data_IF_713001128173
#
_entry.id   IF_713001128173
#
_cell.length_a   1.000
_cell.length_b   1.000
_cell.length_c   1.000
_cell.angle_alpha   90.00
_cell.angle_beta   90.00
_cell.angle_gamma   90.00
#
_symmetry.space_group_name_H-M   'P 1'
#
loop_
_entity.id
_entity.type
_entity.pdbx_description
1 polymer ?
#
# COMPACT_ATOMS: atom_id res chain seq x y z
N UNK A 1 -3.57 -0.83 5.30
CA UNK A 1 -4.81 0.05 4.60
C UNK A 1 -4.96 1.12 6.15
N UNK A 2 -4.36 1.88 6.29
CA UNK A 2 -4.38 3.18 7.10
C UNK A 2 -6.00 3.41 7.75
N UNK A 3 -6.74 3.92 6.70
CA UNK A 3 -8.20 4.11 7.21
C UNK A 3 -9.09 3.84 5.52
N UNK A 4 -9.89 2.96 5.76
CA UNK A 4 -10.83 3.22 4.67
C UNK A 4 -10.52 1.59 3.74
N UNK A 5 -11.30 1.80 2.71
CA UNK A 5 -11.85 0.47 1.40
C UNK A 5 -10.87 1.30 0.15
N UNK A 6 -10.71 0.32 -0.61
CA UNK A 6 -10.23 1.04 -1.51
C UNK A 6 -11.47 1.25 -2.54
N UNK A 7 -13.13 0.94 -2.51
CA UNK A 7 -14.01 1.33 -2.96
C UNK A 7 -14.63 2.90 -2.45
N UNK A 8 -13.96 2.75 -1.18
CA UNK A 8 -14.38 3.94 -0.46
C UNK A 8 -13.32 5.35 -0.70
N UNK A 9 -11.74 4.92 -1.39
CA UNK A 9 -10.85 5.85 -2.18
C UNK A 9 -11.85 5.93 -3.40
N UNK A 10 -11.71 5.24 -3.74
CA UNK A 10 -12.55 5.52 -5.64
C UNK A 10 -13.70 6.69 -5.48
N UNK A 11 -15.05 6.37 -4.40
CA UNK A 11 -15.78 7.73 -4.08
C UNK A 11 -15.00 9.47 -3.67
N UNK A 12 -14.12 9.08 -2.88
CA UNK A 12 -13.53 10.36 -2.44
C UNK A 12 -12.72 10.78 -3.71
N UNK A 13 -11.97 9.83 -4.42
CA UNK A 13 -10.95 10.79 -5.91
C UNK A 13 -12.43 11.39 -6.85
N UNK A 14 -13.26 10.29 -6.98
CA UNK A 14 -13.89 10.87 -7.80
C UNK A 14 -14.68 12.46 -7.00
N UNK A 15 -15.56 12.67 -6.28
CA UNK A 15 -15.59 13.95 -5.35
C UNK A 15 -14.39 14.97 -5.46
N UNK A 16 -13.22 14.49 -5.26
CA UNK A 16 -11.90 15.43 -5.82
C UNK A 16 -12.29 16.11 -6.69
N UNK A 17 -11.93 15.17 -7.95
CA UNK A 17 -12.10 15.66 -9.02
C UNK A 17 -13.50 16.34 -9.61
N UNK A 18 -14.60 16.50 -9.11
CA UNK A 18 -16.01 17.16 -8.70
C UNK A 18 -15.91 18.12 -8.85
N UNK A 19 -15.05 18.43 -6.91
CA UNK A 19 -15.01 19.44 -6.62
C UNK A 19 -14.20 20.66 -6.59
N UNK A 20 -12.89 19.96 -7.13
CA UNK A 20 -11.74 20.59 -7.89
C UNK A 20 -11.40 20.01 -9.14
N UNK A 21 -11.63 20.43 -9.95
CA UNK A 21 -11.36 19.62 -11.53
C UNK A 21 -10.07 20.07 -12.51
N UNK A 22 -9.56 21.74 -11.79
CA UNK A 22 -8.36 22.01 -11.61
C UNK A 22 -7.10 21.02 -11.20
N UNK A 23 -6.90 20.16 -9.57
CA UNK A 23 -6.08 20.24 -8.68
C UNK A 23 -6.10 18.34 -9.37
N UNK A 24 -4.88 18.52 -9.16
CA UNK A 24 -3.99 17.12 -9.20
C UNK A 24 -3.78 16.35 -7.84
N UNK A 25 -4.49 15.52 -7.83
CA UNK A 25 -4.40 14.69 -6.33
C UNK A 25 -3.01 14.06 -6.18
N UNK A 26 -2.47 13.85 -5.09
CA UNK A 26 -1.38 12.85 -4.74
C UNK A 26 -1.61 12.16 -3.33
N UNK A 27 -1.47 10.74 -3.45
CA UNK A 27 -1.51 9.95 -2.47
C UNK A 27 -0.14 10.09 -1.75
N UNK A 28 -0.08 10.44 -0.92
CA UNK A 28 1.11 10.88 0.01
C UNK A 28 1.60 9.40 0.94
N UNK A 29 0.58 8.60 1.40
CA UNK A 29 1.17 7.50 2.37
C UNK A 29 -0.34 6.29 1.91
N UNK A 30 0.72 5.52 1.56
CA UNK A 30 0.14 3.90 1.28
C UNK A 30 0.50 2.97 2.17
N UNK A 31 -0.10 2.09 2.42
CA UNK A 31 0.99 0.67 3.24
C UNK A 31 -0.15 -0.57 3.40
N UNK A 32 0.28 -1.80 3.15
CA UNK A 32 0.19 -3.14 3.52
C UNK A 32 0.89 -3.85 4.02
N UNK A 33 0.27 -4.65 4.75
CA UNK A 33 1.03 -5.41 5.70
C UNK A 33 1.26 -6.86 4.88
N UNK A 34 2.43 -7.43 4.88
CA UNK A 34 2.92 -8.56 3.94
C UNK A 34 2.89 -10.23 4.89
N UNK A 35 3.41 -9.50 6.49
CA UNK A 35 3.62 -10.13 7.71
C UNK A 35 3.16 -9.77 8.91
N UNK A 36 2.70 -10.13 10.25
CA UNK A 36 2.64 -10.00 11.01
C UNK A 36 3.79 -10.27 12.11
N UNK A 37 4.78 -10.76 11.35
CA UNK A 37 6.31 -11.37 12.40
C UNK A 37 6.65 -10.37 13.44
N UNK A 38 6.57 -10.67 14.72
CA UNK A 38 7.30 -9.48 15.62
C UNK A 38 6.86 -8.06 15.04
N UNK A 39 5.41 -7.71 15.18
CA UNK A 39 4.57 -6.23 15.09
C UNK A 39 3.69 -6.33 15.78
N UNK A 40 3.25 -5.67 16.79
CA UNK A 40 2.30 -5.95 17.49
C UNK A 40 1.20 -5.46 16.92
N UNK A 41 1.12 -4.57 16.01
CA UNK A 41 0.33 -3.64 15.31
C UNK A 41 -0.47 -4.65 14.22
N UNK A 42 0.24 -5.28 13.44
CA UNK A 42 -0.24 -6.35 12.35
C UNK A 42 -1.09 -7.27 13.27
N UNK A 43 -2.28 -7.30 13.56
CA UNK A 43 -3.55 -8.04 13.35
C UNK A 43 -4.28 -8.87 12.38
N UNK A 44 -3.78 -10.04 12.36
CA UNK A 44 -4.36 -10.97 11.08
C UNK A 44 -5.82 -10.58 11.15
N UNK A 45 -6.36 -10.71 12.25
CA UNK A 45 -8.22 -10.90 12.65
C UNK A 45 -8.80 -9.49 11.97
N UNK A 46 -8.29 -8.42 11.77
CA UNK A 46 -8.41 -7.10 11.41
C UNK A 46 -8.08 -6.58 9.94
N UNK A 47 -7.26 -7.61 9.29
CA UNK A 47 -7.41 -7.67 7.62
C UNK A 47 -8.04 -8.75 6.82
N UNK A 48 -8.39 -9.86 7.64
CA UNK A 48 -8.57 -11.12 7.12
C UNK A 48 -9.47 -10.81 6.08
N UNK A 49 -10.61 -9.73 6.42
CA UNK A 49 -11.75 -9.43 5.51
C UNK A 49 -11.82 -9.39 4.36
N UNK A 50 -10.84 -8.39 4.20
CA UNK A 50 -10.15 -7.76 3.35
C UNK A 50 -9.53 -8.17 2.74
N UNK A 51 -7.94 -7.90 2.74
CA UNK A 51 -6.40 -8.37 2.55
C UNK A 51 -6.29 -9.05 3.84
N UNK A 52 -5.87 -10.33 3.74
CA UNK A 52 -5.25 -10.99 4.57
C UNK A 52 -3.34 -10.55 4.91
N UNK A 53 -3.07 -10.40 6.09
CA UNK A 53 -1.39 -10.05 5.99
C UNK A 53 -0.82 -11.82 5.68
N UNK A 54 -0.40 -11.32 4.01
CA UNK A 54 0.62 -11.84 3.22
C UNK A 54 0.85 -11.67 2.64
N UNK A 55 2.21 -12.47 1.94
CA UNK A 55 2.73 -11.83 0.81
C UNK A 55 1.95 -11.41 -1.13
N UNK A 56 0.46 -12.84 -1.07
CA UNK A 56 -0.46 -12.79 -1.61
C UNK A 56 -0.91 -11.37 -1.42
N UNK A 57 -1.53 -11.40 -0.13
CA UNK A 57 -2.68 -10.21 0.20
C UNK A 57 -2.07 -8.89 0.26
N UNK A 58 -1.23 -8.71 0.22
CA UNK A 58 -0.18 -7.29 0.42
C UNK A 58 -0.07 -7.17 -1.42
N UNK A 59 -0.04 -8.32 -2.71
CA UNK A 59 0.26 -8.09 -3.54
C UNK A 59 -1.33 -7.84 -4.53
N UNK A 60 -1.97 -8.39 -3.89
CA UNK A 60 -3.48 -8.36 -3.91
C UNK A 60 -4.18 -6.81 -3.96
N UNK A 61 -3.73 -6.10 -2.72
CA UNK A 61 -4.00 -5.06 -2.19
C UNK A 61 -3.28 -4.09 -3.18
N UNK A 62 -2.12 -4.06 -3.37
CA UNK A 62 -1.18 -3.17 -4.55
C UNK A 62 -1.85 -2.99 -5.72
N UNK A 63 -2.53 -4.23 -6.39
CA UNK A 63 -2.98 -4.41 -7.69
C UNK A 63 -4.17 -3.37 -7.79
N UNK A 64 -4.66 -3.89 -6.50
CA UNK A 64 -6.59 -3.32 -6.40
C UNK A 64 -6.22 -1.69 -6.37
N UNK A 65 -5.18 -1.14 -5.42
CA UNK A 65 -5.23 0.17 -5.42
C UNK A 65 -4.63 0.79 -6.58
N UNK A 66 -3.60 0.12 -7.14
CA UNK A 66 -2.69 0.67 -8.44
C UNK A 66 -4.05 1.30 -9.52
N UNK A 67 -4.74 -0.56 -9.86
CA UNK A 67 -5.99 -0.61 -11.07
C UNK A 67 -7.27 0.64 -10.70
N UNK A 68 -7.24 0.80 -9.13
CA UNK A 68 -8.57 1.91 -8.93
C UNK A 68 -7.91 3.70 -9.39
N UNK A 69 -6.74 3.75 -8.75
CA UNK A 69 -5.82 5.22 -8.86
C UNK A 69 -5.55 5.28 -10.30
N UNK A 70 -5.11 4.63 -11.52
CA UNK A 70 -5.16 4.59 -12.45
C UNK A 70 -6.50 5.02 -13.73
N UNK A 71 -7.68 4.82 -13.08
CA UNK A 71 -9.01 5.12 -13.40
C UNK A 71 -9.11 6.70 -13.30
N UNK A 72 -8.70 7.41 -12.66
CA UNK A 72 -8.69 8.87 -12.05
C UNK A 72 -7.39 9.85 -12.37
N UNK A 73 -8.18 10.43 -13.97
CA UNK A 73 -6.92 11.16 -14.72
C UNK A 73 -6.23 12.33 -13.92
N UNK A 74 -6.51 12.72 -12.97
CA UNK A 74 -6.28 13.50 -11.55
C UNK A 74 -5.66 13.03 -10.41
N UNK A 75 -5.15 11.71 -10.65
CA UNK A 75 -3.71 11.18 -9.18
C UNK A 75 -2.91 11.25 -10.26
N UNK A 76 -1.46 11.78 -9.68
CA UNK A 76 -0.48 12.44 -10.22
C UNK A 76 0.34 11.84 -9.53
N UNK A 77 0.05 10.97 -8.15
CA UNK A 77 1.42 10.22 -7.40
C UNK A 77 1.10 9.54 -6.16
N UNK A 78 1.68 8.18 -6.03
CA UNK A 78 1.59 7.51 -5.27
C UNK A 78 2.55 7.30 -4.77
N UNK A 79 2.96 7.21 -3.17
CA UNK A 79 3.62 6.74 -2.24
C UNK A 79 3.80 6.00 -0.98
N UNK A 80 4.51 5.11 -1.20
CA UNK A 80 4.19 3.25 -0.46
C UNK A 80 4.91 4.07 0.91
N UNK A 81 4.79 4.14 2.07
CA UNK A 81 5.23 4.17 3.57
C UNK A 81 5.76 3.06 4.00
N UNK A 82 6.62 2.58 4.21
CA UNK A 82 8.09 2.92 3.82
C UNK A 82 8.55 2.00 2.83
N UNK A 83 8.50 2.13 1.65
CA UNK A 83 8.79 0.86 0.10
C UNK A 83 10.09 -0.25 0.69
N UNK A 84 11.13 0.54 1.30
CA UNK A 84 12.46 -0.38 1.84
C UNK A 84 13.06 -0.75 3.10
N UNK A 85 12.05 -0.54 4.02
CA UNK A 85 11.86 -1.05 5.34
C UNK A 85 11.75 -2.04 5.48
N UNK A 86 12.86 -2.99 6.00
CA UNK A 86 12.79 -4.49 6.04
C UNK A 86 13.76 -4.34 7.40
N UNK A 87 13.75 -5.54 8.19
CA UNK A 87 15.22 -5.97 8.78
C UNK A 87 16.11 -6.22 8.29
N UNK A 88 16.57 -6.60 7.33
CA UNK A 88 17.25 -7.11 6.64
C UNK A 88 18.60 -6.30 6.65
N UNK A 89 19.60 -6.32 7.57
CA UNK A 89 20.40 -5.29 7.97
C UNK A 89 20.44 -4.41 8.60
N UNK A 90 19.27 -4.48 9.99
CA UNK A 90 19.38 -3.98 11.30
C UNK A 90 19.21 -2.53 11.68
N UNK A 91 18.11 -1.71 10.69
CA UNK A 91 17.96 -0.33 11.13
C UNK A 91 16.32 -0.59 10.94
N UNK A 92 15.54 -0.90 11.75
CA UNK A 92 13.90 -0.82 11.64
C UNK A 92 13.09 0.31 12.08
N UNK A 93 12.39 1.02 12.27
CA UNK A 93 11.57 1.09 13.52
C UNK A 93 10.17 0.43 13.76
N UNK A 94 10.56 -0.35 14.96
CA UNK A 94 9.55 -1.06 15.43
C UNK A 94 8.00 -0.65 15.30
N UNK A 95 7.16 -1.16 14.80
CA UNK A 95 6.39 -1.11 14.29
C UNK A 95 5.36 -1.17 12.97
N UNK A 96 6.98 -0.79 12.05
CA UNK A 96 6.93 -0.57 10.56
C UNK A 96 7.21 -1.63 10.03
N UNK A 97 7.87 -2.65 10.24
CA UNK A 97 8.48 -3.70 9.66
C UNK A 97 7.19 -4.15 9.06
N UNK A 98 6.96 -4.93 8.16
CA UNK A 98 5.99 -6.03 7.86
C UNK A 98 5.11 -5.39 6.43
N UNK A 99 5.59 -3.76 6.13
CA UNK A 99 4.77 -3.01 5.58
C UNK A 99 5.79 -2.75 4.22
N UNK A 100 6.69 -2.83 4.37
CA UNK A 100 7.82 -2.74 3.52
C UNK A 100 7.81 -3.14 1.79
N UNK A 101 8.24 -3.15 0.88
CA UNK A 101 8.52 -3.86 -0.59
C UNK A 101 9.60 -4.79 -0.61
N UNK A 102 10.45 -5.08 0.70
CA UNK A 102 11.13 -6.16 0.27
C UNK A 102 10.69 -6.84 1.78
N UNK A 103 11.30 -7.82 1.26
CA UNK A 103 11.30 -9.22 2.58
C UNK A 103 12.35 -8.71 3.43
N UNK A 104 11.84 -9.24 5.13
CA UNK A 104 12.83 -9.11 6.32
C UNK A 104 13.59 -9.62 6.54
N UNK A 105 13.52 -10.81 6.09
CA UNK A 105 14.50 -12.25 6.08
C UNK A 105 15.81 -12.04 5.26
N UNK A 106 15.40 -11.93 4.03
CA UNK A 106 16.25 -11.62 2.88
C UNK A 106 16.56 -10.79 2.47
N UNK A 107 15.87 -9.64 2.21
CA UNK A 107 16.11 -8.65 1.87
C UNK A 107 15.47 -8.38 -0.16
N UNK A 108 15.22 -9.57 -0.24
CA UNK A 108 14.65 -9.99 -1.63
C UNK A 108 13.25 -9.06 -1.51
N UNK A 109 13.03 -8.39 -2.74
CA UNK A 109 12.08 -7.36 -3.39
C UNK A 109 10.98 -8.80 -3.42
N UNK A 110 9.42 -8.00 -2.34
CA UNK A 110 8.30 -8.91 -2.84
C UNK A 110 7.31 -8.55 -4.31
N UNK A 111 6.28 -9.44 -4.03
CA UNK A 111 5.95 -9.38 -5.63
C UNK A 111 4.82 -8.14 -5.34
N UNK A 112 4.43 -7.57 -4.88
CA UNK A 112 3.87 -6.01 -4.36
C UNK A 112 4.51 -4.92 -5.20
N UNK A 113 5.73 -5.22 -5.19
CA UNK A 113 6.79 -3.98 -6.02
C UNK A 113 6.23 -4.03 -7.68
N UNK A 114 6.51 -5.15 -8.17
CA UNK A 114 5.30 -5.11 -9.78
C UNK A 114 4.22 -4.98 -9.94
N UNK A 115 3.41 -4.99 -8.97
CA UNK A 115 1.94 -4.48 -9.18
C UNK A 115 2.13 -2.78 -8.64
N UNK A 116 3.04 -2.36 -8.09
CA UNK A 116 3.45 -0.93 -7.60
C UNK A 116 4.26 -0.24 -8.80
N UNK A 117 4.92 -0.86 -9.56
CA UNK A 117 5.36 0.02 -10.57
C UNK A 117 4.89 0.00 -11.67
N UNK A 118 3.53 -0.59 -11.38
CA UNK A 118 2.53 -0.60 -12.46
C UNK A 118 1.58 1.14 -12.54
N UNK A 119 1.88 1.85 -11.85
CA UNK A 119 1.08 3.16 -11.31
C UNK A 119 1.97 3.78 -12.36
N UNK A 120 3.44 3.68 -12.41
CA UNK A 120 4.61 4.73 -13.64
C UNK A 120 4.60 4.21 -15.19
N UNK A 121 3.75 5.08 -15.92
CA UNK A 121 3.71 5.14 -16.93
C UNK A 121 4.81 4.61 -17.69
#
# INVERSE_FOLDING_TARGET
MWHGTIPNLAINLQRLAEFFPDKPVMIVETAAYYSHENDPWAKPEQYAEFYPISKEGQTRFTRELVTEIKQHDNVTGLFWWFPEENAFGNNVVKGWLNRGLFDNHTGQVLPAMKEYNRFLP
#
